data_IF_794005065772
#
_entry.id   IF_794005065772
#
_cell.length_a   1.000
_cell.length_b   1.000
_cell.length_c   1.000
_cell.angle_alpha   90.00
_cell.angle_beta   90.00
_cell.angle_gamma   90.00
#
_symmetry.space_group_name_H-M   'P 1'
#
loop_
_entity.id
_entity.type
_entity.pdbx_description
1 polymer ?
#
# COMPACT_ATOMS: atom_id res chain seq x y z
N UNK A 1 3.61 24.55 17.57
CA UNK A 1 5.22 24.28 17.08
C UNK A 1 5.44 24.28 15.25
N UNK A 2 4.75 22.80 14.85
CA UNK A 2 5.08 22.48 13.49
C UNK A 2 3.82 23.20 12.33
N UNK A 3 2.62 24.21 12.96
CA UNK A 3 2.38 25.01 11.86
C UNK A 3 2.74 25.93 11.90
N UNK A 4 3.27 26.66 13.01
CA UNK A 4 4.33 28.10 12.90
C UNK A 4 5.32 27.67 12.65
N UNK A 5 6.03 26.90 12.52
CA UNK A 5 7.63 26.02 11.95
C UNK A 5 7.25 26.41 10.64
N UNK A 6 5.99 25.96 9.88
CA UNK A 6 5.96 26.09 8.66
C UNK A 6 5.71 24.16 8.38
N UNK A 7 6.12 23.62 9.07
CA UNK A 7 6.00 22.20 8.58
C UNK A 7 5.22 21.86 8.40
N UNK A 8 4.91 20.49 7.93
CA UNK A 8 4.05 19.64 7.52
C UNK A 8 4.21 18.26 8.14
N UNK A 9 3.12 17.62 8.81
CA UNK A 9 3.07 16.46 9.89
C UNK A 9 2.43 15.62 8.43
N UNK A 10 3.08 14.76 8.37
CA UNK A 10 2.31 13.79 7.55
C UNK A 10 2.45 12.11 7.79
N UNK A 11 1.22 11.88 8.17
CA UNK A 11 0.59 10.23 8.63
C UNK A 11 0.67 9.52 7.38
N UNK A 12 0.85 8.47 7.68
CA UNK A 12 1.04 6.87 6.62
C UNK A 12 -0.17 6.38 6.63
N UNK A 13 -1.05 5.90 6.21
CA UNK A 13 -2.00 4.74 6.04
C UNK A 13 -1.17 3.38 6.37
N UNK A 14 -0.99 2.91 7.47
CA UNK A 14 -0.17 1.72 7.45
C UNK A 14 -0.39 0.82 7.65
N UNK A 15 -0.32 -0.43 7.56
CA UNK A 15 -0.37 -2.08 7.56
C UNK A 15 -0.92 -2.21 8.96
N UNK A 16 -2.32 -2.14 9.37
CA UNK A 16 -3.22 -3.02 10.32
C UNK A 16 -3.53 -1.71 11.36
N UNK A 17 -3.21 -0.81 10.72
CA UNK A 17 -3.88 0.61 11.18
C UNK A 17 -4.89 1.00 10.95
N UNK A 18 -5.38 2.49 10.59
CA UNK A 18 -6.71 3.36 10.14
C UNK A 18 -6.75 2.76 8.62
N UNK A 19 -8.19 2.81 8.62
CA UNK A 19 -8.56 2.74 7.12
C UNK A 19 -8.56 4.44 6.72
N UNK A 20 -8.46 4.56 5.36
CA UNK A 20 -8.20 5.94 4.65
C UNK A 20 -9.27 6.67 5.10
N UNK A 21 -10.49 6.28 5.16
CA UNK A 21 -11.64 7.63 6.04
C UNK A 21 -11.41 7.58 7.57
N UNK A 22 -10.79 6.92 7.90
CA UNK A 22 -10.83 6.98 8.98
C UNK A 22 -9.73 8.11 9.29
N UNK A 23 -8.26 7.83 8.69
CA UNK A 23 -7.33 8.59 8.64
C UNK A 23 -7.53 10.03 8.64
N UNK A 24 -8.82 10.38 7.13
CA UNK A 24 -9.42 11.34 6.90
C UNK A 24 -10.11 12.09 7.81
N UNK A 25 -10.57 11.19 8.71
CA UNK A 25 -11.12 12.00 9.89
C UNK A 25 -10.32 12.65 10.82
N UNK A 26 -9.59 11.69 10.93
CA UNK A 26 -7.96 12.41 12.06
C UNK A 26 -7.45 13.22 11.56
N UNK A 27 -7.23 13.63 10.22
CA UNK A 27 -6.74 14.73 9.68
C UNK A 27 -7.53 15.78 9.73
N UNK A 28 -8.59 15.78 9.24
CA UNK A 28 -9.16 16.55 9.84
C UNK A 28 -9.51 17.13 11.59
N UNK A 29 -9.41 16.47 11.99
CA UNK A 29 -9.41 16.80 13.61
C UNK A 29 -8.12 17.12 14.17
N UNK A 30 -7.29 17.18 13.48
CA UNK A 30 -5.67 17.57 14.05
C UNK A 30 -5.45 19.01 13.29
N UNK A 31 -5.89 18.86 12.28
CA UNK A 31 -5.90 20.35 11.50
C UNK A 31 -4.99 19.77 9.93
N UNK A 32 -6.03 19.77 8.49
CA UNK A 32 -5.43 19.81 8.05
C UNK A 32 -4.45 20.74 7.41
N UNK A 33 -4.31 22.05 7.89
CA UNK A 33 -3.48 22.97 7.56
C UNK A 33 -2.07 22.69 8.17
N UNK A 34 -1.42 21.51 9.01
CA UNK A 34 -0.42 21.20 9.20
C UNK A 34 -0.50 19.90 8.85
N UNK A 35 -1.14 18.93 9.38
CA UNK A 35 -1.35 17.47 9.05
C UNK A 35 -1.83 17.39 7.83
N UNK A 36 -0.84 16.25 7.21
CA UNK A 36 -1.22 15.55 5.94
C UNK A 36 -1.48 14.07 6.07
N UNK A 37 -1.12 13.13 4.71
CA UNK A 37 -1.45 11.80 4.38
C UNK A 37 0.20 11.67 3.42
N UNK A 38 0.78 10.56 4.45
CA UNK A 38 1.75 9.74 3.37
C UNK A 38 0.76 8.85 2.66
N UNK A 39 1.07 8.78 1.47
CA UNK A 39 -0.13 7.51 1.10
C UNK A 39 0.67 6.87 0.53
N UNK A 40 0.72 5.39 0.77
CA UNK A 40 0.70 3.82 0.56
C UNK A 40 -0.05 2.77 -0.29
N UNK A 41 0.46 2.65 -1.31
CA UNK A 41 -0.44 1.85 -1.90
C UNK A 41 -0.22 0.47 -1.41
N UNK A 42 0.56 0.04 -0.41
CA UNK A 42 0.69 -1.48 -0.26
C UNK A 42 -0.19 -1.67 0.98
N UNK A 43 -0.24 -0.64 1.91
CA UNK A 43 -0.84 -1.05 3.26
C UNK A 43 -2.17 -0.86 3.08
N UNK A 44 -2.89 -0.21 1.50
CA UNK A 44 -3.98 -0.15 1.73
C UNK A 44 -4.52 -1.43 1.48
N UNK A 45 -3.98 -2.97 1.16
CA UNK A 45 -4.32 -3.93 1.06
C UNK A 45 -4.53 -4.41 2.70
N UNK A 46 -3.28 -4.06 3.37
CA UNK A 46 -3.79 -4.37 4.90
C UNK A 46 -4.39 -4.06 5.52
N UNK A 47 -5.35 -3.21 5.37
CA UNK A 47 -6.38 -2.60 5.56
C UNK A 47 -7.57 -2.58 4.94
N UNK A 48 -8.08 -3.74 4.36
CA UNK A 48 -8.70 -4.64 3.43
C UNK A 48 -9.24 -3.20 2.41
N UNK A 49 -8.67 -2.64 2.15
CA UNK A 49 -8.73 -1.58 0.99
C UNK A 49 -8.40 -2.14 -0.52
N UNK A 50 -9.03 -1.28 -1.47
CA UNK A 50 -8.35 -1.17 -2.46
C UNK A 50 -7.44 0.21 -3.09
N UNK A 51 -6.43 -0.28 -3.39
CA UNK A 51 -5.42 0.93 -3.01
C UNK A 51 -5.45 2.24 -4.17
N UNK A 52 -6.39 1.69 -4.93
CA UNK A 52 -7.03 3.25 -6.05
C UNK A 52 -8.03 4.17 -5.01
N UNK A 53 -8.93 2.83 -4.71
CA UNK A 53 -10.02 4.15 -3.75
C UNK A 53 -9.24 4.68 -2.43
N UNK A 54 -8.07 4.31 -1.64
CA UNK A 54 -7.17 4.63 -0.65
C UNK A 54 -6.83 6.28 -1.23
N UNK A 55 -6.38 6.04 -2.61
CA UNK A 55 -5.51 7.35 -3.43
C UNK A 55 -6.22 8.01 -3.45
N UNK A 56 -7.91 7.61 -3.81
CA UNK A 56 -9.12 8.68 -3.79
C UNK A 56 -9.48 9.60 -2.72
N UNK A 57 -9.35 9.17 -1.88
CA UNK A 57 -9.59 9.55 -0.22
C UNK A 57 -8.58 9.88 0.51
N UNK A 58 -7.54 9.62 0.49
CA UNK A 58 -6.28 10.70 0.50
C UNK A 58 -5.22 11.56 -0.21
N UNK A 59 -5.98 11.38 -1.15
CA UNK A 59 -5.15 12.72 -2.29
C UNK A 59 -5.26 13.75 -1.91
N UNK A 60 -6.39 14.61 -1.62
CA UNK A 60 -6.92 15.86 -1.23
C UNK A 60 -5.77 16.71 0.19
N UNK A 61 -5.06 15.19 0.96
CA UNK A 61 -4.44 15.87 1.94
C UNK A 61 -2.84 15.06 1.69
N UNK A 62 -2.30 14.22 0.22
CA UNK A 62 -1.79 13.96 0.39
C UNK A 62 -0.46 15.06 0.56
N UNK A 63 0.79 14.88 0.98
CA UNK A 63 1.85 15.32 1.49
C UNK A 63 3.30 14.39 1.03
N UNK A 64 2.71 13.27 0.79
CA UNK A 64 4.09 12.39 0.81
C UNK A 64 3.27 10.95 -0.09
N UNK A 65 4.63 10.08 -0.50
CA UNK A 65 3.83 8.66 -0.68
C UNK A 65 5.43 7.87 -0.19
N UNK A 66 4.54 6.61 -0.23
CA UNK A 66 5.47 5.17 -0.34
C UNK A 66 4.72 4.12 -1.07
N UNK A 67 4.99 4.24 -2.17
CA UNK A 67 4.26 3.09 -3.31
C UNK A 67 4.99 1.66 -3.29
N UNK A 68 4.43 0.73 -3.01
CA UNK A 68 4.82 -0.67 -3.87
C UNK A 68 3.32 -1.40 -4.18
N UNK A 69 3.70 -2.34 -4.71
CA UNK A 69 2.41 -3.28 -4.98
C UNK A 69 2.28 -4.67 -4.23
N UNK A 70 0.82 -4.53 -4.23
CA UNK A 70 0.68 -5.63 -3.53
C UNK A 70 -0.32 -7.07 -4.14
N UNK A 71 0.12 -8.11 -3.70
CA UNK A 71 -0.32 -9.65 -4.01
C UNK A 71 -1.55 -10.16 -3.18
N UNK A 72 -2.83 -10.26 -3.65
CA UNK A 72 -3.77 -10.98 -2.68
C UNK A 72 -4.49 -12.04 -3.62
N UNK A 73 -4.35 -12.83 -2.73
CA UNK A 73 -5.28 -14.47 -3.08
C UNK A 73 -5.71 -15.12 -2.05
N UNK A 74 -6.88 -15.75 -3.23
CA UNK A 74 -7.48 -16.55 -1.95
C UNK A 74 -7.25 -17.38 -0.79
N UNK A 75 -7.15 -17.77 0.13
CA UNK A 75 -6.95 -18.37 1.57
C UNK A 75 -7.95 -19.49 2.02
N UNK A 76 -8.07 -20.13 2.49
CA UNK A 76 -8.90 -21.40 3.09
C UNK A 76 -9.65 -20.26 4.46
N UNK A 77 -9.42 -19.63 4.65
CA UNK A 77 -10.38 -18.70 5.99
C UNK A 77 -10.64 -17.12 5.05
N UNK A 78 -10.49 -17.03 4.13
CA UNK A 78 -10.48 -15.34 3.53
C UNK A 78 -9.33 -15.53 1.81
N UNK A 79 -8.66 -14.33 2.37
CA UNK A 79 -7.30 -14.21 1.58
C UNK A 79 -6.15 -13.54 2.53
N UNK A 80 -5.05 -13.86 1.72
CA UNK A 80 -3.60 -13.56 2.07
C UNK A 80 -3.23 -12.55 1.32
N UNK A 81 -2.34 -11.49 1.66
CA UNK A 81 -2.08 -10.33 1.07
C UNK A 81 -0.26 -10.24 1.64
N UNK A 82 0.54 -10.21 0.34
CA UNK A 82 1.88 -9.77 0.64
C UNK A 82 2.49 -8.45 -0.54
N UNK A 83 3.06 -7.84 -0.23
CA UNK A 83 4.01 -6.97 -0.60
C UNK A 83 4.94 -7.29 -1.48
N UNK A 84 4.91 -6.45 -2.48
CA UNK A 84 5.46 -6.98 -3.79
C UNK A 84 6.50 -5.94 -4.60
N UNK A 85 7.48 -6.05 -5.16
CA UNK A 85 7.75 -5.27 -6.70
C UNK A 85 6.83 -4.46 -7.39
N UNK A 86 6.92 -3.53 -7.72
CA UNK A 86 6.02 -2.75 -8.92
C UNK A 86 5.66 -3.56 -9.80
N UNK A 87 4.67 -3.76 -10.52
CA UNK A 87 4.11 -4.68 -11.20
C UNK A 87 3.64 -6.51 -11.40
N UNK A 88 4.43 -6.67 -10.21
CA UNK A 88 4.74 -8.24 -9.26
C UNK A 88 2.91 -8.66 -8.66
N UNK A 89 2.19 -7.79 -8.07
CA UNK A 89 1.23 -7.41 -7.81
C UNK A 89 0.06 -7.74 -8.16
N UNK A 90 -1.30 -7.08 -7.69
CA UNK A 90 -2.95 -7.17 -8.12
C UNK A 90 -2.84 -5.94 -8.34
N UNK A 91 -2.35 -4.88 -7.93
CA UNK A 91 -2.77 -3.41 -7.99
C UNK A 91 -3.12 -3.11 -9.52
N UNK A 92 -3.54 -2.11 -9.80
CA UNK A 92 -4.15 -1.88 -11.22
C UNK A 92 -3.22 -0.49 -11.25
N UNK A 93 -1.67 -0.74 -11.57
CA UNK A 93 -0.99 0.20 -11.80
C UNK A 93 -0.98 1.22 -12.66
N UNK A 94 -1.33 0.96 -13.39
CA UNK A 94 -1.57 1.89 -15.13
C UNK A 94 -2.53 3.09 -14.44
N UNK A 95 -4.00 2.38 -13.89
CA UNK A 95 -5.06 3.35 -13.61
C UNK A 95 -4.73 3.91 -12.04
N UNK A 96 -3.83 2.98 -11.01
CA UNK A 96 -3.16 3.87 -10.13
C UNK A 96 -2.51 5.50 -10.50
N UNK A 97 -1.52 5.10 -11.42
CA UNK A 97 -0.42 6.17 -11.35
C UNK A 97 -0.93 7.38 -12.52
N UNK A 98 -2.08 7.04 -13.18
CA UNK A 98 -2.84 7.62 -14.02
C UNK A 98 -3.74 8.80 -13.29
N UNK A 99 -4.80 7.95 -12.29
CA UNK A 99 -5.23 8.56 -10.80
C UNK A 99 -4.45 9.83 -9.80
N UNK A 100 -2.85 9.20 -9.63
CA UNK A 100 -1.69 9.85 -8.92
C UNK A 100 -1.49 11.42 -9.69
N UNK A 101 -1.35 11.12 -11.10
CA UNK A 101 -1.12 12.64 -11.70
C UNK A 101 -1.68 13.38 -12.00
N UNK A 102 -2.87 13.09 -11.79
CA UNK A 102 -4.33 13.84 -12.21
C UNK A 102 -4.45 14.61 -10.52
N UNK A 103 -4.13 13.93 -9.31
CA UNK A 103 -4.79 14.07 -8.15
C UNK A 103 -3.42 14.88 -7.41
N UNK A 104 -2.78 14.22 -7.44
CA UNK A 104 -1.41 14.72 -7.01
C UNK A 104 -0.39 15.08 -7.53
N UNK A 105 -0.46 16.37 -8.97
CA UNK A 105 -0.09 16.08 -9.74
C UNK A 105 1.95 16.91 -9.51
N UNK A 106 2.30 17.72 -8.16
CA UNK A 106 3.30 17.86 -7.45
C UNK A 106 3.72 17.05 -7.02
N UNK A 107 3.22 15.88 -6.35
CA UNK A 107 3.71 14.95 -5.41
C UNK A 107 4.69 13.92 -6.22
N UNK A 108 5.86 13.65 -6.01
CA UNK A 108 6.79 12.87 -6.89
C UNK A 108 5.75 11.17 -6.18
N UNK A 109 6.69 10.12 -6.85
CA UNK A 109 6.06 8.72 -6.22
C UNK A 109 7.11 8.21 -5.87
N UNK A 110 7.02 7.91 -4.17
CA UNK A 110 8.86 7.62 -4.00
C UNK A 110 8.23 5.92 -3.99
N UNK A 111 9.08 5.12 -4.21
CA UNK A 111 8.92 3.64 -4.31
C UNK A 111 9.24 3.35 -3.04
N UNK A 112 8.71 2.61 -2.01
CA UNK A 112 9.10 1.75 -0.32
C UNK A 112 9.21 0.31 -0.96
N UNK A 113 10.55 -0.49 -0.93
CA UNK A 113 10.79 -2.15 -1.01
C UNK A 113 10.90 -2.33 0.62
N UNK A 114 9.79 -3.04 1.24
CA UNK A 114 9.44 -3.68 2.26
C UNK A 114 9.00 -5.10 1.72
N UNK A 115 9.10 -6.22 1.90
CA UNK A 115 8.61 -7.04 1.20
C UNK A 115 8.82 -8.59 1.59
N UNK A 116 8.20 -9.73 0.46
CA UNK A 116 8.93 -11.14 0.93
C UNK A 116 7.83 -11.78 1.99
N UNK A 117 7.00 -11.18 2.94
CA UNK A 117 5.98 -12.12 3.90
C UNK A 117 4.48 -11.74 3.42
N UNK A 118 4.07 -12.74 4.01
CA UNK A 118 2.64 -13.00 3.89
C UNK A 118 1.94 -12.49 5.07
N UNK A 119 0.39 -11.87 5.35
CA UNK A 119 -0.23 -12.03 6.04
C UNK A 119 -1.43 -12.64 5.86
N UNK A 120 -2.07 -13.49 6.46
CA UNK A 120 -3.24 -14.15 6.40
C UNK A 120 -5.09 -13.02 6.96
N UNK A 121 -5.26 -12.87 6.11
CA UNK A 121 -6.68 -12.09 6.52
C UNK A 121 -7.97 -13.16 6.67
N UNK A 122 -8.58 -13.51 7.74
CA UNK A 122 -9.36 -14.87 7.88
C UNK A 122 -11.09 -14.10 8.07
N UNK A 123 -11.45 -13.42 7.03
CA UNK A 123 -12.45 -12.18 7.01
C UNK A 123 -13.99 -13.15 6.83
N UNK A 124 -13.71 -14.68 6.79
CA UNK A 124 -14.74 -15.55 6.45
C UNK A 124 -15.05 -16.26 8.67
N UNK A 125 -14.29 -15.39 9.19
CA UNK A 125 -14.42 -15.71 10.28
C UNK A 125 -14.93 -14.48 11.44
N UNK A 126 -16.17 -14.62 11.89
CA UNK A 126 -16.90 -14.12 12.87
C UNK A 126 -16.05 -12.62 13.54
N UNK A 127 -15.49 -13.61 14.24
CA UNK A 127 -14.09 -12.77 15.25
C UNK A 127 -13.16 -11.48 14.61
N UNK A 128 -12.80 -12.14 12.90
CA UNK A 128 -12.21 -11.13 12.49
C UNK A 128 -12.75 -9.66 12.45
N UNK A 129 -13.95 -9.81 12.24
CA UNK A 129 -14.52 -8.42 12.33
C UNK A 129 -14.91 -7.15 13.15
N UNK A 130 -14.17 -7.63 13.89
CA UNK A 130 -14.55 -6.59 14.91
C UNK A 130 -13.56 -5.59 15.38
N UNK A 131 -12.36 -5.26 14.88
CA UNK A 131 -11.57 -4.02 14.45
C UNK A 131 -12.31 -3.40 13.43
N UNK A 132 -12.96 -3.99 12.28
CA UNK A 132 -12.99 -3.65 10.89
C UNK A 132 -14.71 -3.01 11.04
N UNK A 133 -15.31 -3.02 12.33
CA UNK A 133 -16.52 -2.42 12.03
C UNK A 133 -17.25 -1.35 11.18
N UNK A 134 -16.33 -0.66 10.97
CA UNK A 134 -17.07 1.22 9.73
C UNK A 134 -16.37 0.71 8.07
N UNK A 135 -16.18 -1.09 7.72
CA UNK A 135 -15.80 -0.95 6.29
C UNK A 135 -17.10 -1.33 5.82
N UNK A 136 -17.16 -0.73 4.71
CA UNK A 136 -18.97 -0.57 4.15
C UNK A 136 -18.70 -1.83 3.06
N UNK A 137 -19.71 -2.61 2.75
CA UNK A 137 -19.51 -3.85 2.20
C UNK A 137 -19.39 -3.66 0.32
N UNK A 138 -19.27 -2.05 0.28
CA UNK A 138 -18.85 -1.93 -1.31
C UNK A 138 -17.16 -2.04 -1.17
N UNK A 139 -16.60 -1.39 -0.17
CA UNK A 139 -15.45 -1.14 -0.51
C UNK A 139 -14.53 -2.38 -0.19
N UNK A 140 -15.34 -3.20 1.12
CA UNK A 140 -14.53 -4.78 1.11
C UNK A 140 -15.06 -5.32 -0.33
N UNK A 141 -15.91 -5.25 -0.97
CA UNK A 141 -15.94 -6.17 -2.05
C UNK A 141 -14.93 -5.78 -3.12
N UNK A 142 -14.37 -4.39 -3.60
CA UNK A 142 -13.72 -3.76 -4.25
C UNK A 142 -12.14 -4.19 -3.81
N UNK A 143 -11.55 -4.24 -2.60
CA UNK A 143 -10.50 -5.28 -2.48
C UNK A 143 -10.27 -6.64 -2.40
N UNK A 144 -11.43 -7.36 -2.47
CA UNK A 144 -11.71 -8.76 -2.62
C UNK A 144 -11.43 -8.70 -3.66
N UNK A 145 -11.93 -7.85 -4.84
CA UNK A 145 -12.10 -8.04 -6.01
C UNK A 145 -10.32 -8.55 -6.59
N UNK A 146 -9.47 -8.02 -6.18
CA UNK A 146 -8.40 -7.79 -6.15
C UNK A 146 -7.55 -9.35 -5.99
N UNK A 147 -8.08 -10.30 -5.60
CA UNK A 147 -7.89 -11.29 -5.21
C UNK A 147 -7.96 -12.48 -6.97
N UNK A 148 -8.94 -11.97 -7.21
CA UNK A 148 -9.70 -12.55 -8.89
C UNK A 148 -8.60 -12.73 -10.34
N UNK A 149 -7.52 -11.86 -9.92
CA UNK A 149 -6.17 -11.72 -10.10
C UNK A 149 -5.21 -12.26 -9.50
N UNK A 150 -5.04 -12.67 -7.76
CA UNK A 150 -4.61 -12.99 -7.53
C UNK A 150 -3.44 -14.44 -7.68
N UNK A 151 -2.53 -14.76 -7.57
CA UNK A 151 -1.62 -16.01 -7.73
C UNK A 151 -0.88 -16.33 -5.85
N UNK A 152 -0.93 -17.36 -5.59
CA UNK A 152 -0.18 -17.87 -4.19
C UNK A 152 1.03 -17.60 -4.87
N UNK A 153 1.62 -16.54 -4.00
CA UNK A 153 3.17 -16.48 -4.52
C UNK A 153 4.03 -16.83 -3.04
N UNK A 154 5.02 -17.70 -2.70
CA UNK A 154 5.96 -17.78 -1.86
C UNK A 154 6.67 -16.82 -0.97
N UNK A 155 6.56 -16.53 0.19
CA UNK A 155 7.10 -15.56 1.10
C UNK A 155 8.87 -15.90 0.82
N UNK A 156 9.77 -15.00 1.10
CA UNK A 156 11.05 -14.98 1.02
C UNK A 156 11.43 -16.08 1.97
N UNK A 157 13.07 -16.57 2.20
CA UNK A 157 12.80 -17.11 3.26
C UNK A 157 14.91 -17.27 2.90
N UNK A 158 15.38 -17.08 3.63
CA UNK A 158 16.60 -17.39 3.81
C UNK A 158 17.33 -18.44 3.62
N UNK A 159 17.98 -19.18 2.80
CA UNK A 159 18.41 -20.57 2.39
C UNK A 159 19.39 -20.73 3.99
N UNK A 160 19.03 -21.91 4.34
CA UNK A 160 20.59 -22.71 5.48
C UNK A 160 21.83 -22.46 4.76
N UNK A 161 22.25 -21.62 6.18
CA UNK A 161 23.91 -21.47 5.95
C UNK A 161 23.95 -20.18 5.34
N UNK A 162 23.05 -19.12 5.32
CA UNK A 162 23.60 -18.11 4.50
C UNK A 162 23.33 -16.83 5.78
N UNK A 163 23.95 -15.69 5.64
CA UNK A 163 23.80 -14.45 6.26
C UNK A 163 22.47 -14.04 6.63
N UNK A 164 21.77 -14.21 7.25
CA UNK A 164 19.96 -13.47 7.03
C UNK A 164 20.37 -11.92 6.68
N UNK A 165 21.14 -11.09 7.05
CA UNK A 165 20.69 -9.22 6.65
C UNK A 165 20.63 -9.75 5.64
N UNK A 166 22.18 -10.09 5.19
CA UNK A 166 22.78 -10.08 4.08
C UNK A 166 21.82 -10.43 2.72
N UNK A 167 21.35 -11.66 3.12
CA UNK A 167 19.93 -12.20 2.09
C UNK A 167 18.55 -11.43 1.79
N UNK A 168 18.47 -10.80 2.99
CA UNK A 168 17.59 -9.94 3.11
C UNK A 168 17.71 -8.34 2.07
N UNK A 169 18.83 -7.93 2.24
CA UNK A 169 19.01 -6.62 1.73
C UNK A 169 19.27 -7.14 0.01
N UNK A 170 20.05 -8.15 -0.16
CA UNK A 170 19.98 -8.60 -1.65
C UNK A 170 18.75 -8.68 -2.48
N UNK A 171 17.66 -9.21 -1.38
CA UNK A 171 16.41 -9.78 -1.96
C UNK A 171 15.64 -8.16 -2.48
N UNK A 172 15.89 -7.25 -0.88
CA UNK A 172 14.99 -6.00 -1.04
C UNK A 172 16.12 -5.21 -2.35
N UNK A 173 17.13 -5.10 -2.30
CA UNK A 173 17.82 -4.70 -3.83
C UNK A 173 17.47 -4.89 -4.63
N UNK A 174 17.11 -6.32 -4.95
CA UNK A 174 16.74 -7.06 -6.36
C UNK A 174 15.29 -6.78 -6.51
N UNK A 175 14.80 -6.49 -5.67
CA UNK A 175 13.23 -6.10 -5.87
C UNK A 175 12.70 -4.43 -6.23
N UNK A 176 13.92 -3.32 -5.52
CA UNK A 176 13.65 -2.37 -5.70
C UNK A 176 14.25 -2.20 -7.37
N UNK A 177 15.17 -2.63 -7.81
CA UNK A 177 15.67 -3.06 -9.21
C UNK A 177 14.63 -3.14 -10.11
N UNK A 178 13.93 -4.22 -9.82
CA UNK A 178 12.61 -5.10 -10.70
C UNK A 178 11.36 -3.59 -11.24
N UNK A 179 11.23 -2.79 -9.49
CA UNK A 179 10.33 -2.26 -9.28
C UNK A 179 10.85 -0.73 -10.09
N UNK A 180 12.35 -0.28 -10.36
CA UNK A 180 12.39 0.47 -10.90
C UNK A 180 12.17 0.76 -12.59
N UNK A 181 12.73 -0.55 -13.30
CA UNK A 181 12.70 -1.18 -14.32
C UNK A 181 11.46 -1.15 -14.58
N UNK A 182 10.37 -1.43 -13.53
CA UNK A 182 8.37 -1.87 -14.14
C UNK A 182 8.56 -0.23 -14.47
N UNK A 183 8.59 0.69 -13.45
CA UNK A 183 7.68 2.04 -13.47
C UNK A 183 8.56 2.80 -14.30
N UNK A 184 9.90 2.70 -14.99
CA UNK A 184 10.23 3.35 -16.21
C UNK A 184 9.68 2.58 -17.57
N UNK A 185 9.78 1.47 -17.54
CA UNK A 185 9.55 0.66 -19.44
C UNK A 185 8.31 0.41 -19.25
N UNK A 186 7.02 0.51 -18.13
CA UNK A 186 5.48 0.02 -18.50
C UNK A 186 4.68 1.34 -18.07
N UNK A 187 5.02 1.78 -16.77
CA UNK A 187 4.35 2.96 -16.20
C UNK A 187 4.73 4.11 -17.12
N UNK A 188 6.00 4.28 -17.73
CA UNK A 188 6.31 5.74 -18.00
C UNK A 188 6.47 6.57 -16.90
N UNK A 189 7.31 6.18 -16.04
CA UNK A 189 7.80 7.39 -14.71
C UNK A 189 8.97 6.71 -14.17
N UNK A 190 9.23 7.96 -13.95
CA UNK A 190 10.82 7.82 -12.93
C UNK A 190 11.75 9.25 -13.86
N UNK A 191 12.93 9.14 -13.19
CA UNK A 191 13.85 10.58 -13.60
C UNK A 191 14.48 9.46 -15.29
N UNK A 192 14.58 10.66 -16.11
CA UNK A 192 15.07 10.34 -17.61
C UNK A 192 16.61 10.11 -17.41
#
# INVERSE_FOLDING_TARGET
EALEAGVKIAIENHAGDLHSLELVQLIELAGKDYVGATIDSGNATWTLENPINTLRNLAPYAVSSGIRDSMVWKSENGVKVQWTAMGEGCTDLNTFTSEWKRLCPTLPMQLEIISGFAKEFPYLKEEFWSPYSNISASGFSRFISLSRKGKKIKPFTVKPGKDHQKAKQEYQLAELERSLKYCKNVLGIGLG
#
